data_IF_240507642300
#
_entry.id   IF_240507642300
#
_cell.length_a   1.000
_cell.length_b   1.000
_cell.length_c   1.000
_cell.angle_alpha   90.00
_cell.angle_beta   90.00
_cell.angle_gamma   90.00
#
_symmetry.space_group_name_H-M   'P 1'
#
loop_
_entity.id
_entity.type
_entity.pdbx_description
1 polymer ?
#
# COMPACT_ATOMS: atom_id res chain seq x y z
N UNK A 1 -9.01 9.08 -9.27
CA UNK A 1 -8.84 7.63 -10.06
C UNK A 1 -9.33 6.58 -10.03
N UNK A 2 -10.04 5.99 -10.01
CA UNK A 2 -10.13 4.37 -9.72
C UNK A 2 -9.53 3.43 -10.16
N UNK A 3 -8.56 3.52 -11.24
CA UNK A 3 -7.77 2.28 -11.66
C UNK A 3 -6.03 2.68 -10.86
N UNK A 4 -5.82 4.02 -10.64
CA UNK A 4 -4.54 4.16 -9.30
C UNK A 4 -5.01 4.05 -7.76
N UNK A 5 -6.40 3.70 -7.50
CA UNK A 5 -6.69 4.15 -6.64
C UNK A 5 -7.17 2.63 -5.55
N UNK A 6 -7.10 1.83 -4.72
CA UNK A 6 -7.69 0.80 -4.05
C UNK A 6 -8.15 1.05 -2.50
N UNK A 7 -9.61 0.52 -2.47
CA UNK A 7 -10.49 0.69 -1.23
C UNK A 7 -10.64 -0.35 -0.43
N UNK A 8 -10.00 -1.12 0.92
CA UNK A 8 -10.27 -2.06 1.55
C UNK A 8 -12.02 -1.25 2.28
N UNK A 9 -12.08 -2.49 2.94
CA UNK A 9 -13.31 -2.51 3.35
C UNK A 9 -12.51 -2.45 5.26
N UNK A 10 -13.75 -2.25 5.92
CA UNK A 10 -13.25 -1.78 6.85
C UNK A 10 -12.77 -3.12 7.98
N UNK A 11 -13.32 -4.34 7.92
CA UNK A 11 -12.50 -5.75 8.20
C UNK A 11 -11.65 -6.09 7.63
N UNK A 12 -11.32 -5.58 6.84
CA UNK A 12 -9.82 -6.14 6.20
C UNK A 12 -8.68 -6.25 7.48
N UNK A 13 -8.56 -4.72 7.75
CA UNK A 13 -7.57 -4.43 9.33
C UNK A 13 -7.84 -5.28 10.19
N UNK A 14 -8.90 -5.54 10.77
CA UNK A 14 -9.36 -6.59 11.69
C UNK A 14 -9.43 -7.57 11.16
N UNK A 15 -9.04 -8.40 10.44
CA UNK A 15 -8.81 -10.20 9.80
C UNK A 15 -7.61 -9.99 9.25
N UNK A 16 -6.58 -8.79 9.03
CA UNK A 16 -5.10 -8.91 9.49
C UNK A 16 -4.97 -9.09 10.80
N UNK A 17 -4.92 -7.94 11.49
CA UNK A 17 -4.50 -7.95 12.55
C UNK A 17 -4.90 -9.12 13.88
N UNK A 18 -6.21 -9.88 13.70
CA UNK A 18 -6.76 -10.60 14.55
C UNK A 18 -5.92 -11.84 14.70
N UNK A 19 -5.29 -12.05 15.61
CA UNK A 19 -4.39 -12.88 16.72
C UNK A 19 -5.51 -14.47 16.77
N UNK A 20 -4.83 -15.52 15.69
CA UNK A 20 -5.58 -16.81 15.55
C UNK A 20 -4.36 -17.85 16.56
N UNK A 21 -5.18 -19.00 16.77
CA UNK A 21 -4.81 -19.85 17.57
C UNK A 21 -3.73 -20.60 16.46
N UNK A 22 -3.39 -20.38 15.22
CA UNK A 22 -2.37 -20.90 14.24
C UNK A 22 -0.99 -21.34 14.53
N UNK A 23 -0.98 -21.19 15.84
CA UNK A 23 0.51 -21.14 16.12
C UNK A 23 1.68 -22.67 16.23
N UNK A 24 0.47 -23.93 15.42
CA UNK A 24 1.42 -24.67 15.16
C UNK A 24 1.48 -25.51 13.96
N UNK A 25 1.39 -24.13 13.10
CA UNK A 25 1.82 -24.04 11.88
C UNK A 25 3.63 -23.96 11.71
N UNK A 26 4.21 -24.48 10.70
CA UNK A 26 5.80 -24.24 10.35
C UNK A 26 5.52 -22.69 9.24
N UNK A 27 4.84 -22.15 9.20
CA UNK A 27 5.07 -20.79 8.46
C UNK A 27 5.26 -19.66 9.60
N UNK A 28 5.72 -18.73 8.89
CA UNK A 28 6.01 -17.15 9.58
C UNK A 28 4.47 -16.69 10.15
N UNK A 29 4.87 -15.67 11.41
CA UNK A 29 3.81 -15.16 11.59
C UNK A 29 2.93 -14.13 10.84
N UNK A 30 4.06 -13.52 9.69
CA UNK A 30 3.92 -12.67 8.44
C UNK A 30 2.70 -12.98 7.41
N UNK A 31 3.07 -14.88 7.24
CA UNK A 31 2.11 -15.18 6.55
C UNK A 31 1.15 -16.27 7.19
N UNK A 32 0.65 -16.28 8.19
CA UNK A 32 -0.55 -16.40 8.80
C UNK A 32 -1.20 -14.94 8.82
N UNK A 33 -1.02 -14.34 9.11
CA UNK A 33 -1.33 -12.39 9.03
C UNK A 33 -2.04 -12.71 7.42
N UNK A 34 -1.29 -12.78 6.48
CA UNK A 34 -1.58 -12.75 4.92
C UNK A 34 -2.84 -13.63 4.42
N UNK A 35 -2.71 -15.11 5.09
CA UNK A 35 -3.14 -16.06 4.90
C UNK A 35 -5.27 -16.20 4.78
N UNK A 36 -5.05 -15.04 6.18
CA UNK A 36 -6.41 -14.50 6.69
C UNK A 36 -6.78 -13.44 5.41
N UNK A 37 -6.22 -12.66 4.87
CA UNK A 37 -7.06 -11.71 3.98
C UNK A 37 -6.59 -12.02 2.50
N UNK A 38 -5.84 -12.80 2.36
CA UNK A 38 -5.67 -13.35 0.56
C UNK A 38 -6.34 -13.05 0.22
N UNK A 39 -7.77 -13.45 0.18
CA UNK A 39 -8.90 -13.37 -0.78
C UNK A 39 -9.21 -12.00 -1.04
N UNK A 40 -9.17 -11.35 -0.42
CA UNK A 40 -9.32 -9.55 -0.18
C UNK A 40 -8.00 -9.60 -1.61
N UNK A 41 -7.22 -10.11 -1.73
CA UNK A 41 -5.87 -9.49 -2.82
C UNK A 41 -5.65 -10.69 -4.10
N UNK A 42 -7.03 -11.57 -4.09
CA UNK A 42 -6.93 -11.96 -5.28
C UNK A 42 -7.39 -11.89 -6.43
N UNK A 43 -8.20 -11.25 -6.95
CA UNK A 43 -8.68 -10.52 -7.96
C UNK A 43 -8.05 -8.95 -8.46
N UNK A 44 -7.54 -8.41 -7.67
CA UNK A 44 -6.51 -7.33 -7.82
C UNK A 44 -5.35 -7.39 -7.42
N UNK A 45 -4.48 -6.88 -8.24
CA UNK A 45 -2.63 -6.26 -7.95
C UNK A 45 -2.89 -4.92 -7.58
N UNK A 46 -2.59 -5.11 -6.24
CA UNK A 46 -2.68 -3.71 -5.21
C UNK A 46 -1.08 -2.92 -5.30
N UNK A 47 -0.47 -3.79 -5.97
CA UNK A 47 0.80 -2.92 -6.26
C UNK A 47 1.17 -2.20 -7.29
N UNK A 48 0.47 -2.27 -8.35
CA UNK A 48 -0.11 -1.26 -9.63
C UNK A 48 -0.86 -0.16 -9.09
N UNK A 49 -1.23 0.02 -8.09
CA UNK A 49 -2.03 1.16 -7.56
C UNK A 49 -0.99 1.78 -7.12
N UNK A 50 -1.34 3.18 -6.88
CA UNK A 50 -0.32 4.23 -5.79
C UNK A 50 -1.00 5.20 -4.77
N UNK A 51 -2.27 4.18 -4.19
CA UNK A 51 -2.78 4.47 -3.37
C UNK A 51 -3.67 3.29 -3.06
N UNK A 52 -3.32 2.90 -1.60
CA UNK A 52 -4.42 2.16 -0.52
C UNK A 52 -4.88 2.70 0.47
N UNK A 53 -5.96 2.61 0.67
CA UNK A 53 -7.06 3.26 1.69
C UNK A 53 -7.62 2.22 2.49
N UNK A 54 -7.20 2.08 3.96
CA UNK A 54 -7.83 1.42 4.36
C UNK A 54 -8.24 1.87 5.65
N UNK A 55 -10.03 1.74 5.98
CA UNK A 55 -10.92 2.05 6.83
C UNK A 55 -10.79 1.31 7.66
N UNK A 56 -10.61 1.92 9.30
CA UNK A 56 -10.45 0.84 10.93
C UNK A 56 -11.41 1.64 11.35
N UNK A 57 -12.39 0.73 11.84
CA UNK A 57 -13.65 0.69 12.79
C UNK A 57 -13.15 0.27 14.23
N UNK A 58 -12.21 0.69 15.57
CA UNK A 58 -12.37 0.34 16.64
C UNK A 58 -12.55 1.36 17.71
N UNK A 59 -13.31 0.38 18.38
CA UNK A 59 -13.84 0.81 19.66
C UNK A 59 -14.65 2.04 19.51
N UNK A 60 -15.65 2.13 18.77
CA UNK A 60 -16.48 3.41 17.59
C UNK A 60 -15.71 4.43 17.18
N UNK A 61 -14.48 4.50 17.48
CA UNK A 61 -13.75 5.00 16.55
C UNK A 61 -13.11 4.87 15.11
N UNK A 62 -13.16 6.14 14.34
CA UNK A 62 -12.75 5.84 13.02
C UNK A 62 -11.54 6.68 12.46
N UNK A 63 -10.67 5.51 12.15
CA UNK A 63 -9.65 6.37 11.11
C UNK A 63 -9.20 5.77 10.02
N UNK A 64 -8.70 6.16 9.13
CA UNK A 64 -8.40 5.70 7.91
C UNK A 64 -6.53 6.00 7.85
N UNK A 65 -6.08 4.63 7.40
CA UNK A 65 -4.45 4.26 6.64
C UNK A 65 -4.80 5.00 5.31
N UNK A 66 -3.76 5.05 5.25
CA UNK A 66 -3.61 5.61 3.39
C UNK A 66 -2.06 4.86 2.96
N UNK A 67 -1.67 4.13 2.10
CA UNK A 67 -0.61 3.95 1.42
C UNK A 67 -0.38 3.95 0.61
N UNK A 68 0.99 5.41 -0.07
CA UNK A 68 1.43 5.26 -0.95
C UNK A 68 2.81 4.50 -1.69
N UNK A 69 2.11 3.97 -3.12
CA UNK A 69 3.59 3.41 -3.64
C UNK A 69 4.12 4.29 -3.87
N UNK A 70 5.31 5.14 -3.79
CA UNK A 70 6.27 5.53 -5.08
C UNK A 70 6.67 4.45 -5.97
N UNK A 71 5.99 3.59 -7.26
CA UNK A 71 6.39 3.03 -8.28
C UNK A 71 7.29 3.95 -8.96
N UNK A 72 8.57 4.74 -8.41
CA UNK A 72 9.68 5.50 -8.82
C UNK A 72 9.78 4.52 -10.02
N UNK A 73 9.22 4.46 -10.97
CA UNK A 73 10.80 3.93 -12.83
C UNK A 73 10.90 5.49 -12.75
N UNK A 74 11.78 6.20 -12.60
CA UNK A 74 12.23 7.61 -13.63
C UNK A 74 11.92 7.41 -14.83
N UNK A 75 11.16 8.41 -14.85
CA UNK A 75 10.58 9.00 -15.96
C UNK A 75 11.64 9.54 -16.83
N UNK A 76 11.86 9.57 -18.58
CA UNK A 76 12.55 9.71 -18.63
C UNK A 76 12.98 11.30 -18.86
N UNK A 77 11.81 11.99 -18.55
CA UNK A 77 11.69 13.63 -18.44
C UNK A 77 12.06 14.27 -16.51
N UNK A 78 12.08 13.50 -16.20
CA UNK A 78 12.79 13.61 -14.63
C UNK A 78 14.72 13.76 -14.61
N UNK A 79 14.88 13.37 -15.47
CA UNK A 79 16.85 13.71 -15.84
C UNK A 79 17.09 15.08 -16.54
N UNK A 80 16.57 15.96 -16.71
CA UNK A 80 16.81 17.08 -16.96
C UNK A 80 16.07 18.10 -16.53
N UNK A 81 16.67 18.50 -15.77
CA UNK A 81 16.70 20.07 -15.18
C UNK A 81 18.20 20.46 -14.04
N UNK A 82 19.23 20.46 -14.58
CA UNK A 82 20.71 20.71 -13.49
C UNK A 82 21.29 21.31 -14.29
N UNK A 83 21.30 21.54 -15.50
CA UNK A 83 22.24 22.36 -16.70
C UNK A 83 21.91 23.62 -17.11
N UNK A 84 21.21 25.14 -16.71
CA UNK A 84 21.55 25.94 -16.98
C UNK A 84 21.65 27.16 -16.20
N UNK A 85 22.66 27.67 -15.61
CA UNK A 85 23.54 28.39 -15.10
C UNK A 85 24.55 28.63 -15.01
N UNK A 86 25.51 28.08 -16.05
CA UNK A 86 26.88 28.95 -15.99
C UNK A 86 26.59 30.31 -16.96
N UNK A 87 26.20 31.04 -16.41
CA UNK A 87 26.81 32.72 -16.50
C UNK A 87 27.94 32.98 -17.74
N UNK A 88 26.73 33.43 -18.47
CA UNK A 88 27.85 33.86 -20.01
C UNK A 88 27.29 35.25 -19.46
N UNK A 89 28.16 36.49 -19.38
CA UNK A 89 29.01 37.44 -19.43
C UNK A 89 30.54 38.18 -19.10
N UNK A 90 31.22 37.86 -20.57
CA UNK A 90 32.05 39.16 -20.71
C UNK A 90 33.55 38.88 -19.76
#
# INVERSE_FOLDING_TARGET
>A
DRKRTYLFNSFFYTRLTRKGNDDISNISPAERRYNRVKRWLRDVDIFSKDYLIVPINQTAHWYIVLIQFHNNVPTEGDLISDDDDDDETH
#
